data_IF_612477012379
#
_entry.id   IF_612477012379
#
_cell.length_a   1.000
_cell.length_b   1.000
_cell.length_c   1.000
_cell.angle_alpha   90.00
_cell.angle_beta   90.00
_cell.angle_gamma   90.00
#
_symmetry.space_group_name_H-M   'P 1'
#
loop_
_entity.id
_entity.type
_entity.pdbx_description
1 polymer ?
#
# COMPACT_ATOMS: atom_id res chain seq x y z
N UNK A 1 -4.70 -10.91 -12.83
CA UNK A 1 -4.55 -12.00 -13.46
C UNK A 1 -3.45 -11.49 -14.50
N UNK A 2 -2.28 -12.19 -14.79
CA UNK A 2 -1.02 -12.21 -15.77
C UNK A 2 -1.71 -13.11 -16.67
N UNK A 3 -1.69 -11.65 -17.88
CA UNK A 3 -2.33 -12.25 -19.16
C UNK A 3 -3.47 -11.80 -19.79
N UNK A 4 -3.90 -12.17 -20.72
CA UNK A 4 -5.48 -11.52 -21.55
C UNK A 4 -6.57 -12.23 -20.72
N UNK A 5 -6.48 -13.16 -19.88
CA UNK A 5 -7.39 -13.50 -18.90
C UNK A 5 -7.71 -13.09 -18.11
N UNK A 6 -8.11 -11.86 -17.41
CA UNK A 6 -8.15 -10.54 -16.66
C UNK A 6 -9.64 -10.96 -15.59
N UNK A 7 -9.73 -11.80 -14.30
CA UNK A 7 -11.40 -11.79 -14.05
C UNK A 7 -11.45 -11.09 -12.97
N UNK A 8 -12.33 -10.58 -12.92
CA UNK A 8 -13.02 -9.84 -11.69
C UNK A 8 -13.91 -10.66 -11.06
N UNK A 9 -13.31 -11.21 -9.55
CA UNK A 9 -14.38 -12.42 -8.57
C UNK A 9 -15.09 -11.17 -7.78
N UNK A 10 -16.08 -11.52 -8.46
CA UNK A 10 -16.92 -10.48 -6.85
C UNK A 10 -17.83 -11.24 -5.66
N UNK A 11 -17.37 -11.41 -4.50
CA UNK A 11 -18.10 -12.28 -3.68
C UNK A 11 -19.27 -12.14 -3.38
N UNK A 12 -20.03 -13.27 -3.35
CA UNK A 12 -21.43 -13.34 -2.56
C UNK A 12 -21.87 -11.92 -1.85
N UNK A 13 -20.76 -12.25 -0.69
CA UNK A 13 -20.70 -11.04 0.56
C UNK A 13 -21.12 -9.69 0.10
N UNK A 14 -20.34 -9.44 -1.13
CA UNK A 14 -20.61 -7.62 -1.79
C UNK A 14 -21.49 -7.84 -2.32
N UNK A 15 -22.46 -8.80 -3.17
CA UNK A 15 -24.05 -8.81 -3.85
C UNK A 15 -24.78 -8.79 -2.67
N UNK A 16 -24.78 -9.35 -1.79
CA UNK A 16 -25.94 -9.49 -0.77
C UNK A 16 -25.77 -7.99 0.13
N UNK A 17 -24.62 -7.24 0.55
CA UNK A 17 -24.50 -6.30 1.19
C UNK A 17 -24.21 -4.49 0.97
N UNK A 18 -23.94 -4.54 -0.71
CA UNK A 18 -24.19 -3.53 -0.99
C UNK A 18 -25.08 -3.15 -2.22
N UNK A 19 -25.55 -2.30 -2.37
CA UNK A 19 -26.40 -1.34 -3.23
C UNK A 19 -25.78 -1.73 -4.58
N UNK A 20 -26.21 -2.04 -5.84
CA UNK A 20 -25.88 -1.83 -7.43
C UNK A 20 -24.87 -0.31 -7.35
N UNK A 21 -25.44 0.77 -7.06
CA UNK A 21 -24.02 1.73 -7.57
C UNK A 21 -23.30 1.86 -6.35
N UNK A 22 -22.94 1.38 -5.28
CA UNK A 22 -21.78 1.35 -4.76
C UNK A 22 -20.94 -0.09 -5.20
N UNK A 23 -21.65 -1.01 -5.44
CA UNK A 23 -20.60 -2.13 -6.36
C UNK A 23 -20.70 -1.84 -7.37
N UNK A 24 -20.99 -1.19 -7.96
CA UNK A 24 -20.45 -0.62 -9.38
C UNK A 24 -19.10 0.25 -9.18
N UNK A 25 -19.04 1.21 -8.10
CA UNK A 25 -18.02 2.31 -7.73
C UNK A 25 -17.01 1.36 -7.27
N UNK A 26 -16.91 0.27 -6.50
CA UNK A 26 -16.15 -0.72 -5.66
C UNK A 26 -15.35 -1.06 -7.24
N UNK A 27 -16.35 -1.98 -8.21
CA UNK A 27 -15.64 -2.38 -9.40
C UNK A 27 -14.43 -1.41 -10.41
N UNK A 28 -15.31 -0.39 -10.41
CA UNK A 28 -14.69 0.98 -11.07
C UNK A 28 -12.97 1.10 -10.28
N UNK A 29 -12.94 1.36 -8.94
CA UNK A 29 -12.04 1.39 -8.01
C UNK A 29 -11.38 -0.34 -8.26
N UNK A 30 -11.25 -1.46 -8.62
CA UNK A 30 -10.45 -2.98 -9.12
C UNK A 30 -10.24 -2.91 -10.35
N UNK A 31 -11.11 -2.03 -11.10
CA UNK A 31 -10.80 -1.88 -13.11
C UNK A 31 -9.69 -0.87 -13.38
N UNK A 32 -9.18 0.21 -11.87
CA UNK A 32 -8.29 0.73 -12.42
C UNK A 32 -7.07 0.08 -12.07
N UNK A 33 -6.80 -0.69 -11.30
CA UNK A 33 -5.49 -1.29 -10.83
C UNK A 33 -5.02 -2.22 -12.10
N UNK A 34 -5.87 -2.47 -12.85
CA UNK A 34 -5.85 -3.37 -14.33
C UNK A 34 -5.36 -2.48 -15.30
N UNK A 35 -6.05 -1.49 -15.43
CA UNK A 35 -6.30 -0.43 -16.56
C UNK A 35 -4.47 0.29 -16.34
N UNK A 36 -4.27 0.93 -15.31
CA UNK A 36 -2.96 1.76 -14.91
C UNK A 36 -1.99 0.28 -14.20
N UNK A 37 -2.23 -0.83 -14.77
CA UNK A 37 -1.21 -2.34 -14.83
C UNK A 37 -0.31 -1.93 -13.04
N UNK A 38 -1.26 -1.91 -12.22
CA UNK A 38 -0.35 -1.29 -10.73
C UNK A 38 0.35 -2.61 -10.82
N UNK A 39 -0.30 -3.80 -11.05
CA UNK A 39 0.93 -5.25 -10.59
C UNK A 39 2.24 -5.01 -11.15
N UNK A 40 2.59 -4.70 -12.24
CA UNK A 40 3.66 -4.58 -12.99
C UNK A 40 4.60 -3.11 -12.42
N UNK A 41 4.06 -2.37 -12.05
CA UNK A 41 4.02 -0.89 -11.28
C UNK A 41 5.23 -1.56 -9.93
N UNK A 42 4.12 -2.32 -9.03
CA UNK A 42 4.54 -2.76 -7.81
C UNK A 42 5.54 -3.80 -7.88
N UNK A 43 5.42 -4.49 -9.03
CA UNK A 43 6.37 -5.65 -8.95
C UNK A 43 7.78 -5.06 -9.30
N UNK A 44 7.46 -4.15 -10.40
CA UNK A 44 9.47 -3.32 -10.66
C UNK A 44 9.55 -2.42 -9.48
N UNK A 45 8.86 -1.63 -8.95
CA UNK A 45 9.46 -1.02 -7.35
C UNK A 45 9.81 -2.06 -6.89
N UNK A 46 9.36 -3.19 -5.98
CA UNK A 46 9.72 -4.44 -4.91
C UNK A 46 10.73 -4.92 -5.56
N UNK A 47 11.10 -5.04 -6.58
CA UNK A 47 12.32 -5.58 -7.21
C UNK A 47 13.70 -4.25 -6.88
N UNK A 48 13.10 -3.34 -7.56
CA UNK A 48 14.13 -1.81 -7.19
C UNK A 48 14.57 -2.40 -5.61
N UNK A 49 13.60 -2.28 -4.88
CA UNK A 49 13.74 -1.83 -3.49
C UNK A 49 14.48 -2.74 -3.02
N UNK A 50 14.34 -4.33 -3.36
CA UNK A 50 15.22 -5.74 -3.24
C UNK A 50 16.58 -5.22 -3.08
N UNK A 51 17.05 -4.44 -4.12
CA UNK A 51 18.27 -4.51 -4.69
C UNK A 51 18.77 -3.73 -4.25
N UNK A 52 17.82 -2.11 -3.77
CA UNK A 52 18.50 -1.18 -2.66
C UNK A 52 18.95 -2.00 -1.17
N UNK A 53 17.84 -2.46 -1.07
CA UNK A 53 17.73 -3.19 0.68
C UNK A 53 19.17 -4.15 0.62
N UNK A 54 19.85 -5.02 -0.29
CA UNK A 54 20.60 -5.93 -0.54
C UNK A 54 21.92 -4.65 -0.37
N UNK A 55 22.07 -4.02 -1.78
CA UNK A 55 22.91 -2.69 -1.48
C UNK A 55 23.38 -2.50 0.00
N UNK A 56 22.26 -1.80 0.76
CA UNK A 56 22.25 -1.16 1.89
C UNK A 56 22.90 -2.30 2.94
N UNK A 57 22.26 -3.67 3.11
CA UNK A 57 23.04 -5.07 4.15
C UNK A 57 24.41 -4.82 3.89
N UNK A 58 24.65 -5.36 2.33
CA UNK A 58 26.04 -5.06 1.73
C UNK A 58 27.51 -4.03 3.07
N UNK A 59 26.48 -3.39 2.79
CA UNK A 59 27.23 -1.74 3.32
C UNK A 59 27.06 -1.64 4.77
N UNK A 60 26.27 -1.91 5.18
CA UNK A 60 26.20 -1.61 6.91
C UNK A 60 26.35 -2.90 7.62
N UNK A 61 26.13 -4.13 6.97
CA UNK A 61 26.58 -5.64 7.73
C UNK A 61 28.05 -5.53 8.25
N UNK A 62 28.80 -5.56 7.71
CA UNK A 62 30.69 -5.16 7.62
C UNK A 62 30.98 -4.18 8.76
N UNK A 63 30.18 -2.80 8.42
CA UNK A 63 30.55 -2.19 9.89
C UNK A 63 29.77 -2.45 11.12
N UNK A 64 28.77 -2.98 11.10
CA UNK A 64 28.12 -3.29 12.56
C UNK A 64 28.73 -4.35 12.85
N UNK A 65 29.46 -5.54 12.24
CA UNK A 65 30.31 -6.78 12.64
C UNK A 65 31.90 -6.44 13.32
N UNK A 66 32.10 -5.05 12.63
CA UNK A 66 33.72 -4.19 12.95
C UNK A 66 33.02 -3.63 14.20
N UNK A 67 31.85 -3.11 14.57
CA UNK A 67 31.56 -2.11 15.82
C UNK A 67 31.24 -2.70 16.96
N UNK A 68 30.58 -4.08 16.70
CA UNK A 68 30.49 -5.21 17.40
C UNK A 68 31.18 -6.14 18.15
N UNK A 69 32.02 -6.37 17.00
CA UNK A 69 33.41 -7.16 17.94
C UNK A 69 33.76 -7.43 19.24
N UNK A 70 34.13 -6.31 19.98
CA UNK A 70 34.48 -6.43 21.30
C UNK A 70 33.41 -7.21 21.97
N UNK A 71 32.10 -7.26 21.84
CA UNK A 71 30.97 -7.49 22.79
C UNK A 71 30.08 -9.07 22.14
N UNK A 72 30.56 -9.12 20.88
CA UNK A 72 29.90 -10.64 20.38
C UNK A 72 30.64 -11.68 19.84
N UNK A 73 32.01 -11.32 19.86
CA UNK A 73 33.00 -12.68 19.37
C UNK A 73 33.50 -12.66 17.91
N UNK A 74 32.15 -11.94 17.09
CA UNK A 74 32.24 -11.85 15.52
C UNK A 74 32.96 -11.48 14.69
N UNK A 75 34.22 -11.43 14.39
CA UNK A 75 35.34 -11.20 13.41
C UNK A 75 35.02 -10.98 11.60
N UNK A 76 33.87 -11.75 11.67
CA UNK A 76 33.45 -11.57 9.69
C UNK A 76 32.09 -12.18 9.74
N UNK A 77 31.87 -11.96 8.69
CA UNK A 77 30.48 -12.16 8.05
C UNK A 77 30.15 -13.51 7.80
N UNK A 78 31.22 -14.14 7.21
CA UNK A 78 31.35 -15.53 7.42
C UNK A 78 31.16 -16.58 8.24
N UNK A 79 31.32 -15.92 9.05
CA UNK A 79 30.80 -16.35 10.67
C UNK A 79 29.28 -16.90 10.97
N UNK A 80 28.88 -18.14 11.13
CA UNK A 80 27.49 -18.39 11.23
C UNK A 80 26.91 -17.31 12.45
N UNK A 81 27.68 -17.10 13.78
CA UNK A 81 27.11 -15.83 14.18
C UNK A 81 26.96 -14.71 13.96
N UNK A 82 27.36 -14.05 12.81
CA UNK A 82 27.43 -13.18 12.30
C UNK A 82 25.54 -12.95 11.59
N UNK A 83 25.02 -14.10 11.66
CA UNK A 83 23.35 -14.21 11.06
C UNK A 83 22.68 -13.04 11.86
N UNK A 84 22.57 -13.23 13.32
CA UNK A 84 21.80 -12.04 14.06
C UNK A 84 22.05 -10.25 14.34
N UNK A 85 23.17 -10.09 12.90
CA UNK A 85 23.86 -9.11 12.82
C UNK A 85 23.30 -8.59 11.61
N UNK A 86 23.71 -9.14 10.48
CA UNK A 86 22.76 -9.09 9.58
C UNK A 86 21.04 -9.30 9.21
N UNK A 87 20.12 -9.82 10.00
CA UNK A 87 19.23 -9.59 10.41
C UNK A 87 18.74 -8.13 10.86
N UNK A 88 19.98 -7.61 12.07
CA UNK A 88 19.42 -6.21 12.65
C UNK A 88 19.46 -5.25 11.42
N UNK A 89 20.63 -5.44 10.39
CA UNK A 89 20.93 -5.07 9.57
C UNK A 89 20.09 -4.18 8.23
N UNK A 90 19.16 -6.15 8.19
CA UNK A 90 17.88 -5.95 7.24
C UNK A 90 17.25 -5.27 8.09
N UNK A 91 17.01 -5.48 9.32
CA UNK A 91 15.44 -4.64 9.85
C UNK A 91 15.75 -3.38 9.53
N UNK A 92 16.96 -2.66 10.00
CA UNK A 92 17.08 -0.86 10.23
C UNK A 92 16.83 -0.72 8.38
N UNK A 93 17.30 -1.40 7.63
CA UNK A 93 17.54 -0.96 6.26
C UNK A 93 15.88 -1.11 5.72
N UNK A 94 14.76 -1.80 6.23
CA UNK A 94 13.36 -2.37 6.25
C UNK A 94 12.79 -1.05 6.59
N UNK A 95 13.24 -0.87 8.04
CA UNK A 95 12.03 0.26 8.36
C UNK A 95 12.36 1.81 7.65
N UNK A 96 13.52 1.92 7.18
CA UNK A 96 14.26 3.07 6.53
C UNK A 96 13.48 3.00 4.62
N UNK A 97 13.08 1.57 4.56
CA UNK A 97 13.12 1.70 3.19
C UNK A 97 11.39 1.83 3.20
N UNK A 98 10.41 1.33 4.06
CA UNK A 98 9.10 1.13 4.67
C UNK A 98 8.64 3.04 4.00
N UNK A 99 8.93 3.38 4.19
CA UNK A 99 7.87 4.77 3.42
C UNK A 99 7.67 4.61 2.31
N UNK A 100 8.98 4.29 1.51
CA UNK A 100 9.03 4.58 0.31
C UNK A 100 7.76 3.77 -0.77
N UNK A 101 7.44 2.20 -0.17
CA UNK A 101 6.55 1.55 -0.53
C UNK A 101 5.55 1.77 0.10
N UNK A 102 5.32 2.45 1.16
CA UNK A 102 3.88 2.93 1.84
C UNK A 102 3.16 4.42 0.68
N UNK A 103 4.31 5.61 0.29
CA UNK A 103 3.82 6.16 -0.07
C UNK A 103 3.49 5.98 -1.51
N UNK A 104 3.81 4.85 -2.18
CA UNK A 104 3.80 4.12 -3.73
C UNK A 104 2.56 3.79 -3.56
N UNK A 105 2.27 3.09 -2.75
CA UNK A 105 1.10 2.26 -2.31
C UNK A 105 -0.57 3.01 -2.68
N UNK A 106 -0.04 3.95 -1.29
CA UNK A 106 -1.45 5.27 -1.59
C UNK A 106 -1.47 6.39 -2.28
N UNK A 107 -0.23 6.43 -2.89
CA UNK A 107 -0.39 6.78 -4.60
C UNK A 107 -1.28 6.42 -5.30
N UNK A 108 -1.13 4.68 -5.53
CA UNK A 108 -1.39 4.02 -6.24
C UNK A 108 -3.16 4.03 -6.34
N UNK A 109 -3.41 3.68 -4.77
CA UNK A 109 -5.07 3.92 -4.44
C UNK A 109 -5.47 5.00 -4.48
N UNK A 110 -4.93 6.77 -4.64
CA UNK A 110 -5.39 7.63 -4.92
C UNK A 110 -5.97 7.40 -6.46
N UNK A 111 -5.16 7.43 -7.15
CA UNK A 111 -5.49 7.06 -8.93
C UNK A 111 -6.57 5.88 -9.00
N UNK A 112 -6.66 5.11 -8.17
CA UNK A 112 -7.83 4.01 -8.66
C UNK A 112 -9.09 4.90 -7.92
N UNK A 113 -9.01 5.55 -6.83
CA UNK A 113 -10.04 6.31 -6.85
C UNK A 113 -10.47 7.34 -7.31
N UNK A 114 -9.72 7.53 -8.30
CA UNK A 114 -10.02 9.07 -8.77
C UNK A 114 -10.33 8.33 -9.90
N UNK A 115 -10.04 7.43 -10.74
CA UNK A 115 -10.29 6.67 -11.75
C UNK A 115 -11.55 6.31 -11.53
N UNK A 116 -12.10 5.53 -10.74
CA UNK A 116 -13.61 4.95 -10.07
C UNK A 116 -14.52 6.28 -10.01
N UNK A 117 -14.14 6.99 -9.49
CA UNK A 117 -14.85 8.68 -9.56
C UNK A 117 -15.19 8.90 -11.14
N UNK A 118 -14.42 9.27 -11.98
CA UNK A 118 -14.17 9.23 -13.55
C UNK A 118 -15.39 8.83 -13.62
N UNK A 119 -15.12 7.67 -14.12
CA UNK A 119 -15.96 5.97 -14.71
C UNK A 119 -17.60 6.30 -14.37
N UNK A 120 -17.44 6.17 -12.68
CA UNK A 120 -19.02 5.77 -12.32
C UNK A 120 -19.57 7.09 -12.15
N UNK A 121 -19.19 8.74 -12.17
CA UNK A 121 -19.83 9.98 -11.94
C UNK A 121 -20.64 9.89 -10.54
N UNK A 122 -19.97 8.99 -9.51
CA UNK A 122 -20.97 8.97 -8.51
C UNK A 122 -20.38 9.03 -7.55
N UNK A 123 -20.10 10.41 -6.62
CA UNK A 123 -19.37 10.27 -5.52
C UNK A 123 -19.81 9.94 -4.31
N UNK A 124 -21.12 10.24 -4.75
CA UNK A 124 -22.41 9.64 -3.11
C UNK A 124 -22.27 8.03 -3.30
N UNK A 125 -22.01 7.22 -4.27
CA UNK A 125 -22.04 6.06 -3.82
C UNK A 125 -20.88 5.67 -3.63
N UNK A 126 -19.60 6.01 -4.17
CA UNK A 126 -18.66 5.94 -3.42
C UNK A 126 -17.95 6.04 -2.15
N UNK A 127 -18.42 7.36 -2.00
CA UNK A 127 -18.53 7.65 -0.30
C UNK A 127 -19.62 6.89 0.28
N UNK A 128 -20.74 6.11 0.07
CA UNK A 128 -21.15 5.33 0.57
C UNK A 128 -20.83 4.20 0.68
N UNK A 129 -20.37 3.58 0.18
CA UNK A 129 -19.96 2.19 -0.17
C UNK A 129 -18.25 2.27 1.09
N UNK A 130 -17.06 3.35 1.07
CA UNK A 130 -16.07 3.68 1.00
C UNK A 130 -16.50 3.80 3.38
N UNK A 131 -17.64 4.45 3.55
CA UNK A 131 -17.96 4.62 4.79
C UNK A 131 -18.72 3.02 5.48
N UNK A 132 -19.79 2.31 4.65
CA UNK A 132 -19.93 0.90 4.74
C UNK A 132 -18.61 0.11 4.85
N UNK A 133 -17.75 0.03 4.23
CA UNK A 133 -16.02 -0.66 4.90
C UNK A 133 -15.51 -0.02 5.66
N UNK A 134 -15.30 1.21 6.02
CA UNK A 134 -15.10 1.37 7.07
C UNK A 134 -15.94 0.91 8.39
N UNK A 135 -16.60 0.78 8.64
CA UNK A 135 -17.84 1.04 9.41
C UNK A 135 -17.72 -0.61 10.15
N UNK A 136 -17.15 -1.80 9.22
CA UNK A 136 -16.95 -3.21 8.88
C UNK A 136 -15.36 -3.42 9.51
N UNK A 137 -14.60 -2.36 9.31
CA UNK A 137 -13.28 -2.47 9.33
C UNK A 137 -12.72 -1.84 10.57
N UNK A 138 -12.07 -3.01 11.54
CA UNK A 138 -11.18 -2.77 12.62
C UNK A 138 -10.34 -1.95 12.55
N UNK A 139 -9.81 -1.09 11.12
CA UNK A 139 -8.89 -0.41 10.92
C UNK A 139 -9.16 1.55 12.27
N UNK A 140 -8.68 1.62 12.80
CA UNK A 140 -8.47 3.05 13.37
C UNK A 140 -8.36 4.08 12.42
N UNK A 141 -9.50 4.73 12.47
CA UNK A 141 -9.76 6.17 11.68
C UNK A 141 -8.83 7.18 11.49
N UNK A 142 -8.20 7.48 12.75
CA UNK A 142 -7.21 8.49 12.85
C UNK A 142 -5.38 7.96 13.39
N UNK A 143 -5.13 7.00 12.82
CA UNK A 143 -3.83 6.66 13.01
C UNK A 143 -2.86 7.38 13.12
N UNK A 144 -1.73 7.62 14.08
CA UNK A 144 -1.13 8.24 14.30
C UNK A 144 0.09 8.63 13.02
N UNK A 145 0.60 9.92 12.91
CA UNK A 145 0.87 10.10 11.71
C UNK A 145 2.41 9.25 11.25
N UNK A 146 3.37 8.61 12.42
CA UNK A 146 4.06 8.11 12.16
C UNK A 146 3.75 6.79 11.61
N UNK A 147 2.86 5.91 11.77
CA UNK A 147 2.28 4.89 11.59
C UNK A 147 1.65 4.97 10.30
N UNK A 148 1.24 6.09 10.03
CA UNK A 148 0.68 6.46 8.53
C UNK A 148 1.48 6.87 7.40
N UNK A 149 2.41 7.33 7.63
CA UNK A 149 4.02 7.14 6.81
C UNK A 149 4.49 5.92 6.58
N UNK A 150 4.59 5.48 7.73
CA UNK A 150 5.52 4.38 7.50
C UNK A 150 4.91 3.00 6.95
N UNK A 151 3.91 2.67 7.70
CA UNK A 151 2.95 1.51 7.83
C UNK A 151 2.12 1.61 6.72
N UNK A 152 1.23 2.73 6.63
CA UNK A 152 -0.30 2.52 5.85
C UNK A 152 -0.47 2.63 4.10
N UNK A 153 -0.20 1.13 4.50
CA UNK A 153 -0.33 0.93 2.72
C UNK A 153 -2.07 1.66 2.03
N UNK A 154 -2.60 2.34 2.58
CA UNK A 154 -3.73 2.84 1.83
C UNK A 154 -4.00 4.14 2.10
N UNK A 155 -4.39 5.10 1.93
CA UNK A 155 -4.87 6.23 2.55
C UNK A 155 -5.76 6.37 3.57
N UNK A 156 -5.85 7.13 4.39
CA UNK A 156 -6.67 6.89 5.32
C UNK A 156 -8.23 7.09 5.11
N UNK A 157 -9.08 6.37 5.40
CA UNK A 157 -10.59 6.12 4.81
C UNK A 157 -11.08 7.23 5.12
N UNK A 158 -10.81 8.54 6.04
CA UNK A 158 -11.80 9.60 5.69
C UNK A 158 -11.59 10.45 4.89
N UNK A 159 -9.82 10.25 4.29
CA UNK A 159 -9.43 10.96 2.99
C UNK A 159 -10.18 10.85 1.89
N UNK A 160 -10.52 9.22 1.94
CA UNK A 160 -11.04 8.66 0.65
C UNK A 160 -12.71 9.32 0.27
N UNK A 161 -13.27 9.29 1.76
CA UNK A 161 -14.87 9.35 1.55
C UNK A 161 -14.40 11.18 1.47
N UNK A 162 -13.96 12.04 2.30
CA UNK A 162 -13.73 13.73 1.43
C UNK A 162 -13.70 13.61 0.30
N UNK A 163 -13.03 13.05 -0.26
CA UNK A 163 -12.58 13.22 -1.96
C UNK A 163 -13.59 12.80 -2.43
N UNK A 164 -14.87 11.44 -2.33
CA UNK A 164 -15.39 11.52 -2.80
C UNK A 164 -16.63 12.31 -3.28
N UNK A 165 -16.94 12.98 -1.52
CA UNK A 165 -17.61 13.94 -1.59
C UNK A 165 -17.55 15.55 -2.38
N UNK A 166 -15.94 15.55 -1.66
CA UNK A 166 -15.76 16.72 -2.90
C UNK A 166 -16.22 16.96 -4.96
N UNK A 167 -15.71 15.24 -4.96
CA UNK A 167 -16.13 15.03 -6.57
C UNK A 167 -17.68 15.51 -7.05
N UNK A 168 -18.86 15.12 -5.93
CA UNK A 168 -19.65 15.69 -6.23
C UNK A 168 -20.20 17.38 -5.87
N UNK A 169 -19.44 17.67 -5.15
CA UNK A 169 -19.70 19.51 -5.37
C UNK A 169 -19.36 19.91 -5.89
N UNK A 170 -17.98 19.44 -6.65
CA UNK A 170 -17.67 20.16 -8.03
C UNK A 170 -18.60 20.19 -9.29
N UNK A 171 -19.06 19.07 -9.56
CA UNK A 171 -19.89 18.42 -10.61
C UNK A 171 -21.35 18.75 -10.46
N UNK A 172 -22.21 19.08 -9.33
CA UNK A 172 -22.96 19.84 -9.27
C UNK A 172 -22.91 21.33 -9.29
N UNK A 173 -22.32 22.06 -9.43
CA UNK A 173 -21.69 23.38 -10.02
C UNK A 173 -21.52 23.94 -11.32
N UNK A 174 -21.40 22.96 -12.35
CA UNK A 174 -21.07 23.07 -13.70
C UNK A 174 -21.80 22.41 -14.37
#
# INVERSE_FOLDING_TARGET
GLGRATRNVVSDTLLEQFPPDEIEAILAHEAAHQAHRDLWRMMALEVGMGYLMAFLVSRVAPVMVTWSRRWTGVDSLEDVASVPIVGLATMLAGIILAPIGAANSRAIERQADRFALEVTRNGFAYASALRRIAAKSLADPFPPRLVRIVLATHPPILERIAMAEAYNSKNANG
#
